data_IF_881436469356
#
_entry.id   IF_881436469356
#
_cell.length_a   1.000
_cell.length_b   1.000
_cell.length_c   1.000
_cell.angle_alpha   90.00
_cell.angle_beta   90.00
_cell.angle_gamma   90.00
#
_symmetry.space_group_name_H-M   'P 1'
#
loop_
_entity.id
_entity.type
_entity.pdbx_description
1 polymer ?
#
# COMPACT_ATOMS: atom_id res chain seq x y z
N UNK A 1 29.97 32.52 -13.01
CA UNK A 1 29.59 31.45 -12.45
C UNK A 1 28.70 31.11 -10.87
N UNK A 2 28.68 32.14 -10.08
CA UNK A 2 27.78 32.03 -9.25
C UNK A 2 26.13 31.64 -9.93
N UNK A 3 25.54 31.81 -11.02
CA UNK A 3 24.47 31.46 -11.30
C UNK A 3 24.39 30.26 -11.40
N UNK A 4 25.68 29.14 -11.82
CA UNK A 4 25.63 28.12 -12.13
C UNK A 4 25.23 27.67 -10.80
N UNK A 5 25.90 27.51 -9.95
CA UNK A 5 25.16 27.07 -8.59
C UNK A 5 23.88 27.31 -7.83
N UNK A 6 23.89 28.53 -8.05
CA UNK A 6 22.02 28.55 -7.39
C UNK A 6 21.22 27.50 -8.68
N UNK A 7 21.32 27.41 -9.78
CA UNK A 7 20.38 26.48 -10.79
C UNK A 7 20.73 25.29 -10.43
N UNK A 8 22.09 24.38 -9.78
CA UNK A 8 22.21 23.70 -9.90
C UNK A 8 21.68 22.98 -7.85
N UNK A 9 21.59 23.91 -7.40
CA UNK A 9 20.87 23.92 -6.01
C UNK A 9 19.57 23.91 -6.17
N UNK A 10 19.17 24.55 -7.05
CA UNK A 10 17.41 24.45 -7.26
C UNK A 10 17.04 23.70 -7.84
N UNK A 11 17.74 22.91 -8.48
CA UNK A 11 17.48 21.90 -9.34
C UNK A 11 16.98 20.37 -8.60
N UNK A 12 18.55 20.44 -7.14
CA UNK A 12 18.74 19.60 -6.41
C UNK A 12 17.25 19.30 -4.88
N UNK A 13 16.76 20.90 -5.06
CA UNK A 13 16.00 21.08 -4.53
C UNK A 13 14.41 20.77 -4.59
N UNK A 14 14.58 20.64 -6.06
CA UNK A 14 13.07 20.31 -6.59
C UNK A 14 12.83 18.94 -6.82
N UNK A 15 14.31 18.00 -6.89
CA UNK A 15 13.89 16.51 -6.97
C UNK A 15 14.24 16.06 -5.57
N UNK A 16 14.75 16.78 -4.79
CA UNK A 16 14.62 16.02 -3.54
C UNK A 16 12.71 16.50 -2.73
N UNK A 17 12.56 17.75 -3.46
CA UNK A 17 10.68 17.94 -3.08
C UNK A 17 9.82 17.40 -3.33
N UNK A 18 10.51 16.90 -4.75
CA UNK A 18 9.78 15.79 -6.05
C UNK A 18 9.49 14.27 -4.87
N UNK A 19 10.66 14.34 -4.90
CA UNK A 19 11.13 12.52 -3.97
C UNK A 19 10.61 12.95 -2.68
N UNK A 20 10.48 13.39 -1.60
CA UNK A 20 9.65 13.26 -0.58
C UNK A 20 8.27 13.19 -1.02
N UNK A 21 7.37 14.27 -2.11
CA UNK A 21 6.03 13.82 -2.21
C UNK A 21 5.61 12.58 -2.33
N UNK A 22 6.60 11.94 -2.96
CA UNK A 22 5.95 10.70 -3.46
C UNK A 22 6.67 9.55 -2.60
N UNK A 23 7.51 9.75 -1.67
CA UNK A 23 7.58 8.77 -0.70
C UNK A 23 6.35 9.15 0.20
N UNK A 24 6.24 10.68 0.76
CA UNK A 24 4.81 10.40 1.46
C UNK A 24 3.24 9.94 0.81
N UNK A 25 3.32 9.55 -0.60
CA UNK A 25 2.30 8.84 -0.96
C UNK A 25 1.92 7.40 -0.28
N UNK A 26 1.54 7.21 1.23
CA UNK A 26 0.84 6.28 2.01
C UNK A 26 2.12 5.08 1.61
N UNK A 27 2.52 4.75 2.89
CA UNK A 27 2.70 3.48 3.37
C UNK A 27 2.01 3.07 3.96
N UNK A 28 0.81 2.02 2.52
CA UNK A 28 0.08 1.35 2.94
C UNK A 28 0.31 -0.36 3.91
N UNK A 29 -0.23 -0.45 4.70
CA UNK A 29 -0.27 -1.27 5.72
C UNK A 29 -0.88 -3.01 4.63
N UNK A 30 0.26 -3.57 5.28
CA UNK A 30 -0.16 -5.33 4.88
C UNK A 30 -0.68 -5.81 5.99
N UNK A 31 -1.59 -6.56 6.05
CA UNK A 31 -1.91 -7.57 6.70
C UNK A 31 -1.03 -8.66 6.15
N UNK A 32 -0.48 -9.75 7.27
CA UNK A 32 0.75 -10.69 7.05
C UNK A 32 0.18 -11.88 8.15
N UNK A 33 0.13 -13.10 7.65
CA UNK A 33 -0.35 -14.15 8.21
C UNK A 33 1.12 -15.04 8.14
N UNK A 34 2.11 -15.58 9.09
CA UNK A 34 2.89 -16.69 8.53
C UNK A 34 2.86 -18.07 8.62
N UNK A 35 3.36 -18.18 7.53
CA UNK A 35 3.12 -20.06 7.30
C UNK A 35 4.14 -20.13 6.31
N UNK A 36 4.78 -21.33 6.41
CA UNK A 36 5.62 -21.97 4.67
C UNK A 36 5.35 -21.43 3.76
N UNK A 37 3.96 -21.52 3.31
CA UNK A 37 3.78 -21.04 2.07
C UNK A 37 2.76 -19.27 1.99
N UNK A 38 3.32 -18.80 1.20
CA UNK A 38 2.70 -17.16 1.22
C UNK A 38 1.72 -17.24 -0.03
N UNK A 39 0.26 -16.65 0.48
CA UNK A 39 -0.40 -16.56 -0.70
C UNK A 39 -0.61 -14.93 -0.29
N UNK A 40 -0.58 -14.30 -1.64
CA UNK A 40 -0.59 -12.48 -1.91
C UNK A 40 -2.35 -12.73 -2.09
N UNK A 41 -2.91 -11.72 -1.62
CA UNK A 41 -3.76 -11.38 -2.13
C UNK A 41 -4.34 -9.94 -2.02
N UNK A 42 -5.05 -9.13 -2.98
CA UNK A 42 -5.27 -7.98 -2.67
C UNK A 42 -7.09 -7.62 -3.09
N UNK A 43 -7.42 -6.83 -1.50
CA UNK A 43 -8.55 -6.71 -1.77
C UNK A 43 -9.15 -5.06 -1.82
N UNK A 44 -10.08 -4.82 -2.02
CA UNK A 44 -10.73 -3.22 -2.01
C UNK A 44 -10.80 -2.55 -0.70
N UNK A 45 -9.87 -2.35 0.12
CA UNK A 45 -9.99 -2.37 1.28
C UNK A 45 -10.57 -0.42 1.65
N UNK A 46 -10.53 -0.02 0.79
CA UNK A 46 -10.86 1.21 0.23
C UNK A 46 -11.81 1.79 -0.40
N UNK A 47 -12.42 2.77 -0.80
CA UNK A 47 -13.42 3.03 -1.90
C UNK A 47 -12.40 3.98 -2.41
N UNK A 48 -12.06 4.11 -4.21
CA UNK A 48 -11.24 4.60 -4.73
C UNK A 48 -12.18 5.66 -5.09
N UNK A 49 -11.33 6.77 -4.78
CA UNK A 49 -11.74 8.46 -4.83
C UNK A 49 -11.33 8.84 -6.14
N UNK A 50 -11.97 9.21 -7.54
CA UNK A 50 -11.97 9.81 -9.00
C UNK A 50 -11.19 10.75 -9.17
N UNK A 51 -10.07 10.94 -9.66
CA UNK A 51 -8.81 11.94 -10.08
C UNK A 51 -7.82 11.98 -8.66
N UNK A 52 -7.63 10.87 -7.78
CA UNK A 52 -6.62 10.81 -6.61
C UNK A 52 -6.10 9.78 -6.43
N UNK A 53 -4.77 9.85 -6.40
CA UNK A 53 -4.04 8.91 -6.16
C UNK A 53 -4.32 7.77 -4.40
N UNK A 54 -4.95 8.59 -3.53
CA UNK A 54 -5.59 8.64 -2.21
C UNK A 54 -6.55 7.75 -2.28
N UNK A 55 -6.17 6.73 -1.51
CA UNK A 55 -7.61 5.78 -0.52
C UNK A 55 -8.43 6.80 -0.27
N UNK A 56 -9.86 6.34 -0.67
CA UNK A 56 -11.01 7.10 0.26
C UNK A 56 -11.77 6.44 1.87
N UNK A 57 -13.04 6.35 2.06
CA UNK A 57 -13.39 5.37 3.47
C UNK A 57 -12.87 3.86 3.05
N UNK A 58 -12.93 3.16 4.35
CA UNK A 58 -13.23 2.11 4.52
C UNK A 58 -14.13 1.54 3.48
N UNK A 59 -14.08 0.21 2.83
CA UNK A 59 -14.98 -0.41 2.37
C UNK A 59 -15.55 -1.69 3.28
N UNK A 60 -16.86 -1.50 4.05
CA UNK A 60 -17.04 -2.51 5.10
C UNK A 60 -16.98 -4.14 4.21
N UNK A 61 -18.34 -4.00 3.20
CA UNK A 61 -18.28 -4.95 2.41
C UNK A 61 -17.53 -5.72 2.11
N UNK A 62 -16.98 -4.90 0.83
CA UNK A 62 -15.75 -5.22 -0.01
C UNK A 62 -14.91 -5.51 0.24
N UNK A 63 -13.82 -4.64 0.92
CA UNK A 63 -12.99 -4.38 2.15
C UNK A 63 -12.53 -5.62 3.10
N UNK A 64 -13.13 -5.27 4.41
CA UNK A 64 -13.12 -5.97 5.23
C UNK A 64 -13.69 -6.92 5.55
N UNK A 65 -14.74 -7.30 4.89
CA UNK A 65 -15.76 -8.73 5.50
C UNK A 65 -14.88 -9.62 4.11
N UNK A 66 -14.27 -9.28 3.18
CA UNK A 66 -13.60 -10.54 2.12
C UNK A 66 -12.41 -10.52 2.82
N UNK A 67 -11.70 -9.87 3.37
CA UNK A 67 -10.05 -9.88 3.94
C UNK A 67 -10.67 -11.13 5.00
N UNK A 68 -11.44 -10.62 6.08
CA UNK A 68 -11.84 -11.37 6.93
C UNK A 68 -11.64 -13.01 6.88
N UNK A 69 -12.63 -13.62 5.67
CA UNK A 69 -13.17 -14.16 5.20
C UNK A 69 -12.06 -15.32 4.69
N UNK A 70 -11.21 -14.26 3.89
CA UNK A 70 -10.06 -15.04 3.04
C UNK A 70 -9.60 -15.37 4.12
N UNK A 71 -8.95 -14.58 5.40
CA UNK A 71 -8.18 -15.10 6.64
C UNK A 71 -8.69 -16.16 7.35
N UNK A 72 -10.00 -16.09 7.51
CA UNK A 72 -10.55 -17.61 8.04
C UNK A 72 -10.61 -18.89 7.22
N UNK A 73 -10.85 -18.05 5.96
CA UNK A 73 -10.70 -19.99 4.59
C UNK A 73 -9.01 -20.50 4.92
N UNK A 74 -7.94 -19.58 4.99
CA UNK A 74 -6.62 -20.17 4.97
C UNK A 74 -6.62 -21.24 6.83
N UNK A 75 -7.16 -20.16 7.43
CA UNK A 75 -7.24 -21.20 9.26
C UNK A 75 -7.88 -22.43 9.03
N UNK A 76 -9.01 -22.49 8.35
CA UNK A 76 -9.80 -23.38 7.83
C UNK A 76 -8.93 -24.55 7.46
N UNK A 77 -8.32 -24.01 6.34
CA UNK A 77 -7.32 -25.27 5.45
C UNK A 77 -6.40 -25.56 5.93
N UNK A 78 -5.52 -24.62 7.08
CA UNK A 78 -4.49 -25.17 7.92
C UNK A 78 -5.00 -26.18 8.72
N UNK A 79 -6.01 -26.76 9.04
CA UNK A 79 -6.69 -27.40 9.79
C UNK A 79 -6.55 -28.98 9.11
N UNK A 80 -6.75 -29.34 8.02
CA UNK A 80 -6.91 -30.09 7.30
C UNK A 80 -6.12 -30.55 5.95
N UNK A 81 -5.26 -29.26 5.42
CA UNK A 81 -3.80 -29.31 5.28
C UNK A 81 -2.67 -30.05 5.79
N UNK A 82 -1.85 -30.77 4.97
CA UNK A 82 -0.74 -31.67 5.81
C UNK A 82 0.13 -30.95 5.66
N UNK A 83 0.25 -29.69 5.80
CA UNK A 83 1.28 -28.97 5.49
C UNK A 83 1.31 -27.67 7.08
#
# INVERSE_FOLDING_TARGET
>A
MLYSHVTLLMLRVMDVITKTSVQQSARMLVAEIPGDIQIGALFPMHRQIAGSEGCGAIWEQYGIQRAEVAILTIQELNKILPF
#
